data_IF_982573314740
#
_entry.id   IF_982573314740
#
_cell.length_a   1.000
_cell.length_b   1.000
_cell.length_c   1.000
_cell.angle_alpha   90.00
_cell.angle_beta   90.00
_cell.angle_gamma   90.00
#
_symmetry.space_group_name_H-M   'P 1'
#
loop_
_entity.id
_entity.type
_entity.pdbx_description
1 polymer ?
#
# COMPACT_ATOMS: atom_id res chain seq x y z
N UNK A 1 -17.52 15.88 13.81
CA UNK A 1 -17.40 14.62 14.17
C UNK A 1 -16.13 14.21 15.16
N UNK A 2 -16.65 13.09 15.97
CA UNK A 2 -15.58 12.52 16.99
C UNK A 2 -14.43 11.58 16.23
N UNK A 3 -13.91 11.23 16.97
CA UNK A 3 -12.67 10.72 16.35
C UNK A 3 -12.58 9.15 15.80
N UNK A 4 -13.86 8.90 16.98
CA UNK A 4 -14.84 7.75 16.77
C UNK A 4 -15.54 7.38 15.70
N UNK A 5 -16.63 8.69 15.23
CA UNK A 5 -17.14 8.36 13.81
C UNK A 5 -15.78 8.65 12.73
N UNK A 6 -14.77 9.32 12.91
CA UNK A 6 -14.03 9.01 11.78
C UNK A 6 -13.52 8.10 11.67
N UNK A 7 -12.72 7.43 12.32
CA UNK A 7 -12.38 5.75 12.37
C UNK A 7 -13.44 5.09 11.91
N UNK A 8 -14.79 5.33 12.43
CA UNK A 8 -15.78 3.97 11.42
C UNK A 8 -16.01 4.38 10.36
N UNK A 9 -15.77 5.48 9.98
CA UNK A 9 -15.90 6.15 8.55
C UNK A 9 -14.96 5.85 7.39
N UNK A 10 -13.76 6.12 8.27
CA UNK A 10 -12.62 5.38 7.56
C UNK A 10 -12.86 4.07 7.28
N UNK A 11 -12.66 2.98 8.41
CA UNK A 11 -13.04 1.77 8.24
C UNK A 11 -14.17 1.71 7.35
N UNK A 12 -14.98 1.94 6.77
CA UNK A 12 -16.37 1.68 6.19
C UNK A 12 -15.86 2.16 4.35
N UNK A 13 -15.26 3.00 4.93
CA UNK A 13 -14.84 3.70 2.78
C UNK A 13 -13.41 2.57 2.12
N UNK A 14 -12.67 2.21 3.73
CA UNK A 14 -11.68 1.48 3.29
C UNK A 14 -11.99 -0.29 2.80
N UNK A 15 -13.09 -0.60 3.34
CA UNK A 15 -13.81 -2.12 3.26
C UNK A 15 -14.78 -1.62 2.30
N UNK A 16 -15.35 -0.95 2.18
CA UNK A 16 -16.86 -0.69 1.23
C UNK A 16 -16.60 0.19 0.03
N UNK A 17 -15.66 0.97 -0.33
CA UNK A 17 -15.55 1.94 -1.33
C UNK A 17 -16.10 3.25 -0.88
N UNK A 18 -16.48 4.21 -2.11
CA UNK A 18 -17.79 4.70 -2.24
C UNK A 18 -18.24 4.80 -3.61
N UNK A 19 -19.46 4.93 -3.64
CA UNK A 19 -20.69 4.95 -4.87
C UNK A 19 -19.91 6.78 -5.67
N UNK A 20 -19.85 6.60 -6.86
CA UNK A 20 -19.31 7.67 -7.49
C UNK A 20 -20.85 8.43 -8.20
N UNK A 21 -20.92 9.63 -7.85
CA UNK A 21 -21.90 10.25 -8.71
C UNK A 21 -21.65 10.72 -10.08
N UNK A 22 -22.73 10.95 -11.08
CA UNK A 22 -22.08 11.15 -12.24
C UNK A 22 -21.86 12.38 -12.23
N UNK A 23 -21.92 13.73 -11.53
CA UNK A 23 -21.31 14.79 -11.62
C UNK A 23 -20.01 14.79 -11.16
N UNK A 24 -19.60 14.17 -10.54
CA UNK A 24 -18.15 13.66 -9.71
C UNK A 24 -17.22 12.73 -10.76
N UNK A 25 -17.86 12.11 -11.46
CA UNK A 25 -17.22 11.61 -12.37
C UNK A 25 -16.91 11.65 -13.41
N UNK A 26 -17.72 12.80 -13.44
CA UNK A 26 -17.55 13.68 -15.67
C UNK A 26 -16.54 14.49 -14.63
N UNK A 27 -16.22 15.02 -14.02
CA UNK A 27 -15.58 15.94 -13.11
C UNK A 27 -14.37 15.30 -13.23
N UNK A 28 -14.14 14.21 -12.45
CA UNK A 28 -12.66 13.41 -12.30
C UNK A 28 -12.25 12.96 -13.78
N UNK A 29 -13.21 12.74 -14.88
CA UNK A 29 -12.57 12.26 -16.19
C UNK A 29 -11.75 13.31 -17.13
N UNK A 30 -12.58 14.59 -16.54
CA UNK A 30 -11.57 15.64 -16.96
C UNK A 30 -10.78 16.30 -16.30
N UNK A 31 -11.02 16.76 -15.33
CA UNK A 31 -9.13 16.39 -14.55
C UNK A 31 -7.90 15.52 -14.18
N UNK A 32 -8.55 14.58 -14.85
CA UNK A 32 -8.22 13.46 -14.27
C UNK A 32 -8.02 11.89 -15.28
N UNK A 33 -8.57 11.90 -16.60
CA UNK A 33 -8.49 11.01 -17.81
C UNK A 33 -8.07 9.46 -16.97
N UNK A 34 -6.53 9.78 -16.60
CA UNK A 34 -5.64 8.46 -16.03
C UNK A 34 -6.47 7.74 -14.28
N UNK A 35 -7.33 8.48 -14.08
CA UNK A 35 -7.95 7.88 -12.53
C UNK A 35 -9.22 6.36 -13.50
N UNK A 36 -8.87 6.04 -14.65
CA UNK A 36 -10.30 5.23 -14.98
C UNK A 36 -9.68 4.30 -15.87
N UNK A 37 -7.68 4.54 -16.08
CA UNK A 37 -7.27 3.73 -16.79
C UNK A 37 -7.08 2.70 -16.35
N UNK A 38 -7.44 1.60 -16.91
CA UNK A 38 -7.39 0.21 -16.15
C UNK A 38 -6.39 -0.61 -15.82
N UNK A 39 -5.95 -0.65 -15.31
CA UNK A 39 -3.66 -1.34 -15.11
C UNK A 39 -3.18 -0.71 -13.73
N UNK A 40 -3.76 0.57 -12.99
CA UNK A 40 -3.95 0.89 -11.55
C UNK A 40 -5.03 0.81 -11.09
N UNK A 41 -4.95 0.77 -9.74
CA UNK A 41 -5.84 -0.05 -8.76
C UNK A 41 -7.32 1.15 -9.09
N UNK A 42 -8.00 0.91 -9.35
CA UNK A 42 -9.36 1.84 -9.28
C UNK A 42 -9.76 2.54 -8.13
N UNK A 43 -8.88 3.02 -7.36
CA UNK A 43 -8.85 3.79 -6.06
C UNK A 43 -8.00 5.03 -6.52
N UNK A 44 -8.61 6.11 -5.74
CA UNK A 44 -8.72 7.39 -5.44
C UNK A 44 -7.77 7.78 -3.93
N UNK A 45 -6.63 8.13 -4.02
CA UNK A 45 -5.94 8.73 -2.77
C UNK A 45 -7.06 9.94 -2.43
N UNK A 46 -7.21 10.16 -1.33
CA UNK A 46 -7.62 11.47 -0.42
C UNK A 46 -7.51 11.79 0.85
N UNK A 47 -7.34 13.16 1.32
CA UNK A 47 -7.46 13.60 2.33
C UNK A 47 -9.31 14.07 3.05
N UNK A 48 -9.43 13.40 4.04
CA UNK A 48 -10.61 14.13 4.53
C UNK A 48 -10.36 13.88 6.24
N UNK A 49 -10.69 15.05 6.82
CA UNK A 49 -10.41 15.41 8.25
C UNK A 49 -8.81 15.47 8.61
N UNK A 50 -8.17 15.31 7.54
CA UNK A 50 -6.67 15.73 8.04
C UNK A 50 -5.71 14.24 8.08
N UNK A 51 -6.64 12.95 7.91
CA UNK A 51 -6.52 11.42 7.25
C UNK A 51 -6.13 11.30 6.43
N UNK A 52 -5.16 10.47 5.34
CA UNK A 52 -5.33 10.08 4.23
C UNK A 52 -6.01 8.46 4.37
N UNK A 53 -6.64 8.55 3.49
CA UNK A 53 -7.52 7.37 2.85
C UNK A 53 -7.18 6.92 1.54
N UNK A 54 -7.07 5.63 1.06
CA UNK A 54 -7.46 5.09 -0.41
C UNK A 54 -8.76 4.57 -0.89
N UNK A 55 -8.92 5.06 -1.45
CA UNK A 55 -10.67 4.72 -1.60
C UNK A 55 -10.81 4.06 -2.93
N UNK A 56 -11.86 2.90 -2.92
CA UNK A 56 -12.57 2.08 -4.42
C UNK A 56 -13.60 3.29 -4.38
N UNK A 57 -14.02 3.70 -5.66
CA UNK A 57 -14.81 4.45 -6.82
C UNK A 57 -15.37 3.73 -7.75
N UNK A 58 -14.55 2.84 -8.85
CA UNK A 58 -14.85 2.37 -9.63
C UNK A 58 -15.68 0.92 -9.42
N UNK A 59 -15.31 -0.15 -8.86
CA UNK A 59 -15.27 -1.10 -8.35
C UNK A 59 -17.01 -1.89 -8.00
N UNK A 60 -16.99 -2.88 -8.88
CA UNK A 60 -18.44 -3.32 -8.39
C UNK A 60 -19.36 -3.28 -7.16
N UNK A 61 -18.15 -3.70 -5.90
CA UNK A 61 -18.70 -3.66 -4.30
C UNK A 61 -18.65 -2.21 -4.19
N UNK A 62 -17.88 -1.12 -4.89
CA UNK A 62 -17.72 -0.16 -4.16
C UNK A 62 -19.11 1.05 -4.55
N UNK A 63 -20.11 0.58 -5.77
CA UNK A 63 -21.20 1.03 -6.13
C UNK A 63 -22.69 0.72 -5.55
N UNK A 64 -22.20 -0.40 -4.19
CA UNK A 64 -23.42 -0.30 -3.52
C UNK A 64 -22.86 0.51 -1.63
N UNK A 65 -21.72 1.00 -2.01
CA UNK A 65 -21.95 2.18 -1.12
C UNK A 65 -22.88 2.74 -0.39
N UNK A 66 -23.27 3.05 0.57
CA UNK A 66 -23.69 4.35 1.59
C UNK A 66 -23.29 5.19 1.18
N UNK A 67 -21.68 5.60 1.12
CA UNK A 67 -20.81 6.65 1.25
C UNK A 67 -20.74 7.35 -0.87
N UNK A 68 -21.28 8.28 -0.51
CA UNK A 68 -21.20 8.77 -2.22
C UNK A 68 -20.09 10.03 -2.42
N UNK A 69 -19.14 9.80 -2.93
CA UNK A 69 -18.49 11.01 -3.66
C UNK A 69 -19.20 11.69 -4.50
N UNK A 70 -19.19 13.12 -4.16
CA UNK A 70 -19.62 14.09 -5.44
C UNK A 70 -19.05 14.94 -5.23
N UNK A 71 -19.41 16.25 -6.41
CA UNK A 71 -19.08 17.29 -6.44
C UNK A 71 -19.71 19.03 -6.88
N UNK A 72 -19.54 19.59 -6.19
CA UNK A 72 -20.13 20.97 -6.45
C UNK A 72 -19.32 22.10 -6.53
N UNK A 73 -19.61 23.32 -6.53
CA UNK A 73 -19.09 24.60 -6.79
C UNK A 73 -17.72 24.89 -5.52
N UNK A 74 -18.04 23.94 -4.21
CA UNK A 74 -16.83 24.06 -3.31
C UNK A 74 -15.93 22.85 -3.47
N UNK A 75 -16.14 22.05 -4.32
CA UNK A 75 -15.24 20.78 -4.46
C UNK A 75 -16.10 19.77 -4.55
N UNK A 76 -15.11 18.71 -3.51
CA UNK A 76 -15.14 17.01 -3.82
C UNK A 76 -15.54 17.01 -2.48
N UNK A 77 -16.46 15.98 -1.89
CA UNK A 77 -17.06 15.79 -0.65
C UNK A 77 -17.73 14.28 -0.46
N UNK A 78 -17.43 13.67 0.31
CA UNK A 78 -18.24 12.25 0.62
C UNK A 78 -19.46 12.68 1.70
N UNK A 79 -20.34 12.54 0.28
CA UNK A 79 -21.79 12.32 1.26
C UNK A 79 -22.09 10.58 1.91
N UNK A 80 -22.93 11.08 3.35
CA UNK A 80 -23.50 9.69 4.08
C UNK A 80 -24.89 10.29 4.79
N UNK A 81 -25.52 9.84 4.62
CA UNK A 81 -26.72 9.97 5.80
C UNK A 81 -27.31 11.33 6.47
N UNK A 82 -26.72 12.07 4.54
CA UNK A 82 -27.01 13.94 4.76
C UNK A 82 -25.87 14.46 5.11
N UNK A 83 -25.05 13.91 5.94
CA UNK A 83 -24.00 14.23 6.44
C UNK A 83 -22.31 14.72 5.09
N UNK A 84 -22.08 15.76 5.46
CA UNK A 84 -20.90 16.39 4.11
C UNK A 84 -19.72 16.57 5.24
N UNK A 85 -18.52 15.80 4.13
CA UNK A 85 -16.91 15.96 4.84
C UNK A 85 -16.83 16.15 3.11
N UNK A 86 -15.68 17.61 3.15
CA UNK A 86 -14.99 17.89 2.37
C UNK A 86 -13.91 16.68 2.36
N UNK A 87 -13.28 16.46 0.88
CA UNK A 87 -12.26 15.55 0.69
C UNK A 87 -11.13 16.49 -0.18
N UNK A 88 -9.60 16.49 0.20
CA UNK A 88 -8.95 17.09 -0.85
C UNK A 88 -8.18 15.45 -1.35
N UNK A 89 -8.30 15.95 -2.58
CA UNK A 89 -7.87 14.77 -3.72
C UNK A 89 -6.17 15.25 -3.55
N UNK A 90 -5.11 14.20 -3.35
CA UNK A 90 -3.72 14.41 -3.92
C UNK A 90 -4.23 14.62 -5.46
N UNK A 91 -3.36 15.53 -5.57
CA UNK A 91 -3.23 16.35 -6.88
C UNK A 91 -2.33 15.15 -7.99
N UNK A 92 -2.56 15.09 -9.03
CA UNK A 92 -1.88 14.69 -10.25
C UNK A 92 -0.51 15.67 -10.02
N UNK A 93 1.11 14.61 -10.27
CA UNK A 93 2.11 14.63 -10.64
C UNK A 93 2.15 15.55 -11.65
N UNK A 94 2.75 16.38 -11.54
CA UNK A 94 3.46 17.29 -12.67
C UNK A 94 4.17 16.38 -14.05
N UNK A 95 3.63 16.50 -14.86
CA UNK A 95 4.19 15.54 -16.16
C UNK A 95 5.38 15.38 -16.36
N UNK A 96 6.08 14.53 -16.55
CA UNK A 96 7.89 14.16 -16.86
C UNK A 96 8.14 14.30 -18.01
N UNK A 97 6.76 14.44 -19.08
CA UNK A 97 7.40 13.56 -20.21
C UNK A 97 8.48 12.48 -20.40
N UNK A 98 8.18 11.49 -19.31
CA UNK A 98 9.45 10.27 -19.36
C UNK A 98 8.01 9.42 -19.08
N UNK A 99 8.93 7.88 -19.01
CA UNK A 99 8.11 6.71 -19.10
C UNK A 99 7.33 6.68 -17.25
N UNK A 100 8.19 7.65 -16.38
CA UNK A 100 7.57 7.48 -14.97
C UNK A 100 5.95 8.18 -14.84
N UNK A 101 5.77 8.83 -16.00
CA UNK A 101 4.39 9.62 -15.97
C UNK A 101 3.51 8.22 -16.49
N UNK A 102 2.12 7.89 -15.41
CA UNK A 102 1.31 6.97 -15.55
C UNK A 102 2.00 6.03 -14.27
N UNK A 103 3.09 5.82 -14.02
CA UNK A 103 3.68 4.56 -13.08
C UNK A 103 4.14 5.62 -11.61
N UNK A 104 4.02 6.66 -11.19
CA UNK A 104 4.07 7.20 -9.88
C UNK A 104 2.54 8.31 -9.46
N UNK A 105 2.24 8.20 -8.91
CA UNK A 105 0.82 8.80 -7.91
C UNK A 105 1.22 9.20 -6.41
N UNK A 106 0.99 10.59 -6.09
CA UNK A 106 1.06 11.30 -5.06
C UNK A 106 -0.04 10.04 -4.34
N UNK A 107 0.44 9.49 -2.87
CA UNK A 107 -0.18 8.70 -1.76
C UNK A 107 -0.28 9.75 -0.74
N UNK A 108 0.02 10.74 -0.66
CA UNK A 108 -0.55 11.40 0.53
C UNK A 108 0.67 12.98 0.32
N UNK A 109 1.10 13.73 1.03
CA UNK A 109 1.55 15.16 1.46
C UNK A 109 2.86 14.82 1.33
N UNK A 110 3.20 13.81 1.25
CA UNK A 110 4.76 13.38 1.56
C UNK A 110 5.29 12.19 0.79
N UNK A 111 4.49 11.29 0.36
CA UNK A 111 4.48 10.06 -0.44
C UNK A 111 4.43 9.74 -1.82
N UNK A 112 5.46 9.67 -2.57
CA UNK A 112 5.27 9.00 -3.93
C UNK A 112 5.31 7.93 -3.96
N UNK A 113 4.20 7.39 -4.21
CA UNK A 113 4.46 5.55 -4.92
C UNK A 113 4.36 5.68 -6.20
N UNK A 114 5.84 4.56 -6.66
CA UNK A 114 5.99 4.45 -7.86
C UNK A 114 6.45 2.96 -8.43
N UNK A 115 5.56 2.32 -8.92
CA UNK A 115 5.37 0.94 -9.75
C UNK A 115 6.52 0.64 -11.20
N UNK A 116 7.41 0.86 -11.00
CA UNK A 116 8.38 -0.17 -12.07
C UNK A 116 8.04 -1.13 -12.56
N UNK A 117 7.10 -1.78 -12.11
CA UNK A 117 7.08 -3.20 -12.89
C UNK A 117 5.86 -3.47 -12.46
N UNK A 118 4.76 -3.97 -13.38
CA UNK A 118 3.71 -4.87 -12.68
C UNK A 118 3.32 -5.87 -13.17
N UNK A 119 4.65 -6.90 -13.59
CA UNK A 119 4.79 -7.75 -13.97
C UNK A 119 5.40 -8.76 -12.64
N UNK A 120 4.67 -9.92 -12.58
CA UNK A 120 4.85 -10.89 -11.45
C UNK A 120 5.25 -11.97 -11.96
N UNK A 121 5.90 -13.20 -11.21
CA UNK A 121 6.53 -14.00 -11.39
C UNK A 121 5.78 -15.43 -10.88
N UNK A 122 4.75 -14.40 -9.89
CA UNK A 122 3.57 -15.24 -9.89
C UNK A 122 2.00 -15.14 -10.62
N UNK A 123 2.40 -14.47 -11.62
CA UNK A 123 1.11 -13.63 -12.57
C UNK A 123 0.94 -14.77 -13.16
N UNK A 124 0.27 -16.12 -12.60
CA UNK A 124 -0.10 -17.30 -13.69
C UNK A 124 -1.12 -18.27 -12.99
N UNK A 125 -2.25 -18.84 -13.60
CA UNK A 125 -3.31 -18.92 -13.08
C UNK A 125 -3.11 -20.31 -11.57
N UNK A 126 -1.46 -20.60 -11.87
CA UNK A 126 -1.73 -21.77 -10.89
C UNK A 126 -1.10 -21.27 -9.74
N UNK A 127 -0.05 -20.01 -9.49
CA UNK A 127 0.76 -19.15 -8.98
C UNK A 127 -0.10 -17.68 -8.15
N UNK A 128 -0.95 -17.42 -8.93
CA UNK A 128 -1.45 -16.15 -8.52
C UNK A 128 -1.29 -15.91 -7.26
N UNK A 129 -1.32 -14.78 -6.69
CA UNK A 129 -2.37 -14.61 -5.62
C UNK A 129 -3.80 -13.92 -5.71
N UNK A 130 -4.71 -14.64 -4.64
CA UNK A 130 -6.12 -14.82 -5.19
C UNK A 130 -6.79 -13.04 -5.00
N UNK A 131 -6.09 -12.71 -3.98
CA UNK A 131 -6.50 -11.15 -3.78
C UNK A 131 -6.07 -10.27 -4.75
N UNK A 132 -4.74 -10.61 -5.50
CA UNK A 132 -4.41 -9.86 -6.53
C UNK A 132 -4.77 -9.30 -7.82
N UNK A 133 -5.04 -7.88 -7.88
CA UNK A 133 -5.42 -7.16 -9.19
C UNK A 133 -4.72 -6.89 -9.93
N UNK A 134 -3.15 -7.07 -9.45
CA UNK A 134 -2.38 -6.36 -10.89
C UNK A 134 -2.62 -7.45 -12.19
N UNK A 135 -3.08 -6.70 -12.88
CA UNK A 135 -2.92 -6.55 -13.98
C UNK A 135 -1.62 -6.20 -15.13
N UNK A 136 -0.48 -7.20 -15.56
CA UNK A 136 0.84 -7.01 -16.25
C UNK A 136 0.57 -6.29 -17.76
N UNK A 137 0.45 -5.20 -17.77
CA UNK A 137 0.83 -4.11 -18.53
C UNK A 137 2.33 -4.46 -19.23
N UNK A 138 2.88 -4.48 -18.16
CA UNK A 138 4.46 -4.33 -18.75
C UNK A 138 5.13 -5.97 -18.70
N UNK A 139 5.83 -6.66 -19.68
CA UNK A 139 6.61 -7.29 -19.41
C UNK A 139 7.51 -7.76 -18.79
N UNK A 140 8.34 -7.10 -18.63
CA UNK A 140 9.77 -6.73 -18.34
C UNK A 140 10.11 -5.52 -17.49
N UNK A 141 10.92 -5.25 -16.50
CA UNK A 141 11.04 -4.34 -15.67
C UNK A 141 11.40 -2.95 -16.26
N UNK A 142 11.58 -1.97 -15.72
CA UNK A 142 12.00 -0.65 -16.78
C UNK A 142 13.09 -0.56 -16.25
N UNK A 143 14.04 -0.28 -17.20
CA UNK A 143 15.61 -0.04 -17.11
C UNK A 143 15.53 0.95 -16.06
N UNK A 144 16.55 0.65 -15.00
CA UNK A 144 16.73 1.68 -14.05
C UNK A 144 17.06 3.14 -14.60
N UNK A 145 17.65 3.18 -15.52
CA UNK A 145 18.52 4.40 -16.46
C UNK A 145 17.12 5.60 -16.92
N UNK A 146 16.34 4.84 -17.20
CA UNK A 146 14.68 5.24 -18.33
C UNK A 146 14.02 5.68 -16.99
N UNK A 147 14.03 4.90 -16.02
CA UNK A 147 13.42 5.64 -14.81
C UNK A 147 14.07 6.60 -13.99
N UNK A 148 14.92 6.63 -13.54
CA UNK A 148 15.99 7.67 -12.95
C UNK A 148 15.30 9.11 -13.79
N UNK A 149 15.38 8.93 -14.85
CA UNK A 149 15.12 10.58 -15.72
C UNK A 149 14.31 10.96 -15.29
N UNK A 150 13.11 10.06 -14.81
CA UNK A 150 11.09 11.16 -14.08
C UNK A 150 11.14 10.76 -12.72
N UNK A 151 12.31 10.38 -12.16
CA UNK A 151 12.67 10.25 -11.05
C UNK A 151 13.48 11.26 -10.59
N UNK A 152 14.19 11.85 -11.01
CA UNK A 152 15.15 12.93 -10.72
C UNK A 152 14.13 14.44 -10.91
N UNK A 153 13.16 14.20 -11.84
CA UNK A 153 12.12 15.46 -12.25
C UNK A 153 11.53 15.43 -10.82
N UNK A 154 11.01 14.22 -10.38
CA UNK A 154 10.05 14.23 -9.44
C UNK A 154 10.80 14.59 -7.91
N UNK A 155 12.10 14.20 -7.76
CA UNK A 155 12.86 14.69 -6.52
C UNK A 155 13.22 15.77 -6.70
N UNK A 156 13.20 16.73 -7.62
CA UNK A 156 13.83 18.35 -8.16
C UNK A 156 12.47 19.17 -7.42
N UNK A 157 11.03 18.78 -7.75
CA UNK A 157 10.16 19.17 -7.65
C UNK A 157 9.28 18.90 -6.22
N UNK A 158 9.77 17.56 -5.54
CA UNK A 158 9.20 17.16 -4.16
C UNK A 158 10.35 16.71 -3.70
N UNK A 159 11.57 17.64 -2.93
CA UNK A 159 12.42 17.15 -2.80
C UNK A 159 12.27 16.54 -1.26
N UNK A 160 11.69 16.57 -0.48
CA UNK A 160 11.45 15.92 1.03
C UNK A 160 10.88 15.17 0.83
N UNK A 161 9.81 14.15 -0.31
CA UNK A 161 9.05 13.27 0.09
C UNK A 161 9.35 12.23 -0.37
N UNK A 162 8.73 10.83 0.05
CA UNK A 162 9.10 9.10 0.52
C UNK A 162 8.94 8.75 -1.03
N UNK A 163 10.16 8.06 -2.12
CA UNK A 163 9.38 7.56 -2.73
C UNK A 163 9.03 6.06 -2.21
N UNK A 164 8.19 5.73 -2.53
CA UNK A 164 7.49 4.38 -2.05
C UNK A 164 8.21 3.68 -3.32
N UNK A 165 8.50 2.51 -3.36
CA UNK A 165 8.57 1.24 -4.54
C UNK A 165 7.96 -0.02 -4.51
N UNK A 166 6.98 -0.09 -5.34
CA UNK A 166 6.02 -1.37 -5.30
C UNK A 166 5.85 -2.15 -6.61
N UNK A 167 5.24 -3.28 -6.54
CA UNK A 167 5.03 -3.99 -7.45
C UNK A 167 4.71 -5.66 -7.47
N UNK A 168 4.79 -6.00 -8.61
CA UNK A 168 4.81 -7.60 -8.52
C UNK A 168 6.10 -7.67 -8.46
N UNK A 169 6.60 -8.72 -8.21
CA UNK A 169 7.90 -9.67 -7.59
C UNK A 169 8.59 -9.98 -9.02
N UNK A 170 9.02 -9.82 -9.75
CA UNK A 170 9.64 -9.93 -11.64
C UNK A 170 10.50 -10.97 -11.02
N UNK A 171 10.84 -12.26 -12.08
CA UNK A 171 11.47 -13.14 -12.59
C UNK A 171 11.80 -13.92 -10.60
N UNK A 172 12.45 -13.46 -9.53
CA UNK A 172 12.64 -14.30 -8.49
C UNK A 172 12.39 -12.77 -7.11
N UNK A 173 12.88 -13.35 -6.12
CA UNK A 173 12.32 -12.77 -5.10
C UNK A 173 14.19 -11.25 -5.16
N UNK A 174 14.93 -12.25 -5.34
CA UNK A 174 16.55 -11.82 -5.16
C UNK A 174 16.46 -10.82 -6.33
N UNK A 175 16.48 -11.22 -7.23
CA UNK A 175 16.41 -10.89 -8.44
C UNK A 175 15.84 -9.25 -8.85
N UNK A 176 14.62 -9.22 -7.79
CA UNK A 176 13.88 -7.88 -7.53
C UNK A 176 14.25 -7.05 -6.03
N UNK A 177 15.53 -7.65 -5.57
CA UNK A 177 16.40 -6.91 -4.46
C UNK A 177 17.39 -6.10 -5.10
N UNK A 178 18.11 -7.35 -5.70
CA UNK A 178 19.01 -6.41 -6.91
C UNK A 178 18.52 -5.52 -7.80
N UNK A 179 17.86 -5.60 -8.43
CA UNK A 179 16.96 -4.35 -9.10
C UNK A 179 17.05 -3.23 -8.38
N UNK A 180 15.94 -3.04 -6.89
CA UNK A 180 15.61 -2.39 -5.89
C UNK A 180 17.26 -1.27 -5.67
N UNK A 181 18.45 -2.07 -5.52
CA UNK A 181 19.62 -2.03 -5.08
C UNK A 181 20.55 -1.30 -5.71
N UNK A 182 20.41 -1.64 -7.34
CA UNK A 182 20.39 -0.66 -8.56
C UNK A 182 19.94 0.52 -8.51
N UNK A 183 18.41 0.73 -8.41
CA UNK A 183 17.76 1.86 -8.74
C UNK A 183 17.84 2.87 -7.84
N UNK A 184 18.28 2.60 -6.23
CA UNK A 184 18.29 2.81 -5.30
C UNK A 184 20.00 3.39 -5.08
N UNK A 185 20.80 2.94 -5.73
CA UNK A 185 22.18 3.40 -5.77
C UNK A 185 22.32 4.67 -6.64
N UNK A 186 21.76 4.37 -8.17
CA UNK A 186 21.63 5.64 -9.49
C UNK A 186 20.76 6.69 -8.38
N UNK A 187 19.52 6.45 -7.74
CA UNK A 187 19.09 7.43 -7.47
C UNK A 187 19.51 8.51 -6.40
N UNK A 188 20.36 7.83 -4.97
CA UNK A 188 21.32 8.38 -4.30
C UNK A 188 22.23 9.39 -5.15
N UNK A 189 22.92 9.36 -6.20
CA UNK A 189 23.82 9.94 -7.07
C UNK A 189 23.04 11.83 -7.22
N UNK A 190 21.74 11.85 -7.13
CA UNK A 190 21.29 13.19 -7.83
C UNK A 190 20.06 13.76 -6.74
N UNK A 191 19.52 12.37 -5.08
CA UNK A 191 18.75 12.68 -4.36
C UNK A 191 18.81 12.37 -3.07
N UNK A 192 18.59 12.54 -2.58
CA UNK A 192 18.52 12.26 -0.94
C UNK A 192 17.11 12.28 -0.19
N UNK A 193 16.33 11.82 -1.13
CA UNK A 193 14.58 11.36 -0.23
C UNK A 193 14.90 10.15 -0.02
N UNK A 194 13.95 10.25 0.89
CA UNK A 194 13.25 8.69 1.56
C UNK A 194 13.18 7.69 0.97
N UNK A 195 13.94 6.43 0.70
CA UNK A 195 12.98 5.08 -0.49
C UNK A 195 12.50 4.30 0.68
N UNK A 196 11.34 4.01 0.77
CA UNK A 196 10.89 2.30 0.55
C UNK A 196 10.76 1.39 -0.01
N UNK A 197 10.59 0.30 0.03
CA UNK A 197 10.80 -0.75 -1.30
C UNK A 197 9.76 -2.06 -0.69
N UNK A 198 8.97 -2.38 -1.78
CA UNK A 198 8.34 -3.22 -1.37
C UNK A 198 8.65 -4.74 -1.90
N UNK A 199 9.08 -5.82 -1.24
CA UNK A 199 9.12 -7.17 -2.11
C UNK A 199 9.00 -8.40 -0.96
N UNK A 200 9.39 -9.78 -1.44
CA UNK A 200 9.23 -10.81 -1.09
C UNK A 200 10.53 -11.15 -0.68
N UNK A 201 10.39 -11.67 1.20
CA UNK A 201 11.94 -11.93 1.23
C UNK A 201 13.00 -12.61 0.45
N UNK A 202 14.46 -12.33 0.01
CA UNK A 202 15.14 -13.27 -0.61
C UNK A 202 15.55 -14.24 0.05
N UNK A 203 16.07 -14.83 -1.29
CA UNK A 203 16.84 -16.08 0.10
C UNK A 203 17.89 -15.69 -0.20
N UNK A 204 18.82 -15.18 -0.48
CA UNK A 204 20.00 -14.83 0.15
C UNK A 204 19.89 -13.23 1.09
N UNK A 205 19.83 -13.15 2.73
CA UNK A 205 19.52 -12.40 3.18
C UNK A 205 20.72 -11.54 3.16
N UNK A 206 21.80 -11.49 3.02
CA UNK A 206 22.87 -10.65 2.53
C UNK A 206 22.60 -9.43 1.74
N UNK A 207 21.82 -9.51 0.69
CA UNK A 207 21.29 -8.54 0.21
C UNK A 207 20.88 -7.27 0.80
N UNK A 208 20.08 -7.81 2.35
CA UNK A 208 19.28 -6.61 2.68
C UNK A 208 20.82 -5.23 3.43
N UNK A 209 21.48 -6.27 3.58
CA UNK A 209 22.88 -5.09 3.61
C UNK A 209 23.01 -4.14 2.47
N UNK A 210 23.54 -5.07 1.16
CA UNK A 210 23.35 -4.14 0.03
C UNK A 210 22.28 -3.19 -0.11
N UNK A 211 20.94 -3.38 0.17
CA UNK A 211 19.99 -2.62 0.04
C UNK A 211 20.08 -1.13 1.21
N UNK A 212 20.58 -1.38 2.37
CA UNK A 212 20.92 -0.39 3.12
C UNK A 212 22.24 0.26 2.44
N UNK A 213 23.06 -0.17 1.81
CA UNK A 213 24.29 0.88 1.93
C UNK A 213 24.07 1.40 0.23
N UNK A 214 22.85 0.68 -0.68
CA UNK A 214 23.01 1.73 -1.93
C UNK A 214 21.49 2.91 -1.12
N UNK A 215 21.14 2.42 -0.01
CA UNK A 215 20.22 4.01 0.65
C UNK A 215 19.29 3.74 0.31
N UNK A 216 18.58 2.62 0.64
CA UNK A 216 17.12 1.97 0.74
C UNK A 216 17.08 2.63 2.80
N UNK A 217 15.80 3.70 2.77
CA UNK A 217 15.52 3.48 4.22
C UNK A 217 14.43 2.60 5.37
N UNK A 218 13.94 2.02 3.94
CA UNK A 218 12.57 0.92 4.57
C UNK A 218 12.31 0.10 4.21
N UNK A 219 12.11 -1.20 4.52
CA UNK A 219 11.86 -2.31 3.84
C UNK A 219 10.10 -2.79 4.07
N UNK A 220 9.54 -3.80 3.45
CA UNK A 220 8.33 -3.75 3.53
C UNK A 220 8.13 -5.19 3.14
N UNK A 221 8.34 -6.29 3.73
CA UNK A 221 7.99 -7.84 3.12
C UNK A 221 6.61 -8.01 3.68
N UNK A 222 5.75 -8.52 3.16
CA UNK A 222 3.87 -8.48 3.18
C UNK A 222 4.05 -10.03 3.18
N UNK A 223 3.58 -10.28 4.54
CA UNK A 223 3.18 -11.79 5.08
C UNK A 223 2.05 -11.97 4.53
N UNK A 224 0.87 -11.25 4.54
CA UNK A 224 -0.64 -11.03 3.98
C UNK A 224 -1.18 -12.10 5.05
N UNK A 225 -0.87 -13.54 4.25
CA UNK A 225 -1.85 -14.35 4.63
C UNK A 225 -1.14 -15.20 5.87
N UNK A 226 -1.34 -15.36 6.78
CA UNK A 226 -0.75 -16.16 8.57
C UNK A 226 -0.58 -17.86 8.29
N UNK A 227 -1.88 -17.95 8.25
CA UNK A 227 -2.14 -19.64 8.14
C UNK A 227 -1.35 -20.23 7.13
N UNK A 228 -0.72 -21.26 7.37
CA UNK A 228 0.24 -21.80 6.26
C UNK A 228 -0.85 -22.80 4.91
N UNK A 229 -2.11 -23.31 5.95
CA UNK A 229 -3.19 -23.31 5.16
C UNK A 229 -3.61 -22.91 3.98
N UNK A 230 -3.99 -21.50 4.47
CA UNK A 230 -4.73 -20.56 4.11
C UNK A 230 -3.69 -20.09 2.77
N UNK A 231 -2.27 -19.73 3.44
CA UNK A 231 -1.14 -19.42 2.40
C UNK A 231 -1.19 -19.95 0.86
N UNK A 232 -1.05 -21.78 1.15
CA UNK A 232 -1.51 -22.31 -0.11
C UNK A 232 -2.91 -22.23 -0.84
N UNK A 233 -3.59 -21.80 -0.34
CA UNK A 233 -5.17 -21.30 -1.33
C UNK A 233 -4.94 -20.44 -1.53
N UNK A 234 -4.58 -19.22 -0.89
CA UNK A 234 -4.47 -17.49 -1.33
C UNK A 234 -3.36 -16.90 -1.65
N UNK A 235 -2.12 -17.97 -1.70
CA UNK A 235 -0.63 -17.32 -2.01
C UNK A 235 -0.26 -18.34 -2.79
N UNK A 236 -0.98 -19.42 -3.71
CA UNK A 236 -0.40 -20.72 -4.02
C UNK A 236 1.43 -20.77 -4.06
N UNK A 237 1.80 -19.80 -5.17
CA UNK A 237 3.14 -19.69 -5.57
C UNK A 237 4.22 -18.79 -4.69
N UNK A 238 3.42 -17.92 -3.77
CA UNK A 238 4.02 -17.10 -2.74
C UNK A 238 4.17 -17.68 -1.57
N UNK A 239 3.49 -19.32 -1.44
CA UNK A 239 3.51 -20.04 0.10
C UNK A 239 4.41 -20.53 0.24
N UNK A 240 5.82 -20.93 -1.01
CA UNK A 240 6.57 -21.57 -1.05
C UNK A 240 7.77 -20.56 -0.31
N UNK A 241 7.61 -19.41 -0.11
CA UNK A 241 8.05 -18.53 1.06
C UNK A 241 7.77 -18.77 2.63
N UNK A 242 8.38 -19.83 3.16
CA UNK A 242 7.43 -20.28 4.25
C UNK A 242 7.45 -19.04 5.41
N UNK A 243 6.68 -18.68 6.31
CA UNK A 243 6.38 -18.34 7.35
C UNK A 243 7.68 -18.18 8.27
N UNK A 244 8.22 -19.39 8.18
CA UNK A 244 9.68 -19.05 9.45
C UNK A 244 11.06 -18.02 8.49
N UNK A 245 10.67 -18.51 7.26
CA UNK A 245 11.76 -17.28 6.19
C UNK A 245 11.98 -16.11 6.71
N UNK A 246 10.42 -15.75 6.23
CA UNK A 246 10.17 -14.58 6.41
C UNK A 246 10.04 -13.78 8.16
N UNK A 247 10.23 -14.28 9.01
CA UNK A 247 10.44 -13.92 10.50
C UNK A 247 12.35 -14.14 10.56
N UNK A 248 13.17 -15.15 9.86
CA UNK A 248 14.53 -14.86 9.25
C UNK A 248 14.77 -13.21 8.61
N UNK A 249 14.43 -13.02 7.73
CA UNK A 249 14.16 -11.93 7.33
C UNK A 249 13.97 -11.12 7.93
N UNK A 250 12.88 -10.97 8.51
CA UNK A 250 12.55 -9.47 9.62
C UNK A 250 13.83 -9.95 10.94
N UNK A 251 14.47 -10.62 11.41
CA UNK A 251 15.19 -10.52 12.47
C UNK A 251 16.63 -9.48 11.72
N UNK A 252 17.11 -10.28 10.35
CA UNK A 252 17.99 -10.00 9.58
C UNK A 252 18.00 -8.00 9.43
N UNK A 253 16.65 -7.82 8.82
CA UNK A 253 16.19 -6.40 8.35
C UNK A 253 15.97 -5.53 9.42
N UNK A 254 15.69 -6.17 10.86
CA UNK A 254 15.69 -5.61 11.90
C UNK A 254 17.01 -5.21 12.42
N UNK A 255 18.69 -5.95 12.28
CA UNK A 255 19.82 -5.86 12.74
C UNK A 255 20.31 -4.84 11.32
N UNK A 256 19.80 -4.84 10.26
CA UNK A 256 19.79 -3.54 9.14
C UNK A 256 19.35 -2.62 9.06
N UNK A 257 18.72 -2.30 9.13
CA UNK A 257 17.26 -0.89 9.16
C UNK A 257 17.17 -0.42 10.33
N UNK A 258 17.40 -1.34 11.40
CA UNK A 258 16.65 -0.68 12.67
C UNK A 258 15.40 -1.07 12.91
N UNK A 259 14.75 -0.91 14.05
CA UNK A 259 13.31 -0.73 14.86
C UNK A 259 12.35 -0.08 14.22
N UNK A 260 11.28 -0.02 13.93
CA UNK A 260 10.44 0.45 12.88
C UNK A 260 11.00 0.91 11.67
N UNK A 261 11.79 0.23 11.11
CA UNK A 261 12.13 0.94 9.49
C UNK A 261 12.14 -0.51 8.91
N UNK A 262 11.27 -1.65 9.07
CA UNK A 262 11.11 -3.05 8.69
C UNK A 262 9.38 -2.90 8.48
N UNK A 263 8.51 -3.24 7.93
CA UNK A 263 6.95 -3.52 8.09
C UNK A 263 6.14 -4.72 7.25
N UNK A 264 5.05 -5.24 7.60
CA UNK A 264 4.58 -6.11 6.65
C UNK A 264 3.60 -5.91 7.16
N UNK A 265 2.42 -6.45 5.62
CA UNK A 265 1.03 -6.01 5.55
C UNK A 265 0.56 -7.62 6.08
N UNK A 266 -0.55 -7.62 6.70
CA UNK A 266 -1.52 -9.01 6.67
C UNK A 266 -3.11 -8.61 6.02
N UNK A 267 -3.61 -9.49 5.75
CA UNK A 267 -4.88 -9.17 5.01
C UNK A 267 -5.96 -9.62 5.97
N UNK A 268 -6.83 -8.57 6.48
CA UNK A 268 -8.22 -8.96 7.09
C UNK A 268 -9.22 -9.17 6.46
N UNK A 269 -9.89 -10.06 6.88
CA UNK A 269 -11.61 -10.46 6.24
C UNK A 269 -11.22 -12.14 5.22
N UNK A 270 -9.75 -12.05 5.05
CA UNK A 270 -9.27 -13.42 4.31
C UNK A 270 -8.82 -14.56 5.42
N UNK A 271 -8.59 -14.47 6.86
CA UNK A 271 -8.39 -15.39 7.47
C UNK A 271 -8.91 -15.07 9.22
N UNK A 272 -8.56 -16.38 9.92
CA UNK A 272 -9.15 -15.53 11.47
C UNK A 272 -7.99 -14.79 11.76
N UNK A 273 -8.88 -13.63 12.78
CA UNK A 273 -8.61 -12.43 13.15
C UNK A 273 -7.63 -12.61 14.48
N UNK A 274 -7.95 -13.75 15.09
CA UNK A 274 -6.74 -14.35 16.11
C UNK A 274 -5.45 -14.54 15.92
N UNK A 275 -5.36 -14.77 14.27
CA UNK A 275 -4.01 -15.42 13.26
C UNK A 275 -3.12 -14.16 13.34
N UNK A 276 -4.32 -13.33 12.81
CA UNK A 276 -3.60 -12.21 12.54
C UNK A 276 -2.73 -11.04 13.47
N UNK A 277 -3.83 -10.93 14.85
CA UNK A 277 -3.73 -10.06 15.94
C UNK A 277 -2.39 -11.12 17.02
N UNK A 278 -2.26 -12.13 16.70
CA UNK A 278 -1.15 -13.47 17.41
C UNK A 278 0.57 -13.27 16.21
N UNK A 279 0.08 -12.41 14.82
CA UNK A 279 0.70 -12.35 14.32
C UNK A 279 1.51 -11.04 14.64
N UNK A 280 0.43 -10.26 14.58
CA UNK A 280 1.04 -8.42 15.09
C UNK A 280 1.95 -8.48 16.42
N UNK A 281 1.68 -9.13 17.40
CA UNK A 281 1.93 -9.62 18.50
C UNK A 281 3.59 -9.68 18.61
N UNK A 282 4.21 -11.06 17.56
CA UNK A 282 5.15 -11.37 16.81
C UNK A 282 5.90 -10.84 16.63
N UNK A 283 5.52 -9.90 15.76
CA UNK A 283 5.87 -8.91 14.91
C UNK A 283 6.73 -7.62 15.57
N UNK A 284 5.46 -6.67 16.64
CA UNK A 284 6.04 -5.84 17.36
C UNK A 284 7.27 -6.06 18.46
N UNK A 285 7.02 -7.12 18.62
CA UNK A 285 8.03 -7.93 19.70
C UNK A 285 9.36 -7.96 19.22
N UNK A 286 9.18 -8.61 17.84
CA UNK A 286 10.58 -8.23 16.92
C UNK A 286 10.97 -6.43 16.51
N UNK A 287 10.43 -5.79 16.65
CA UNK A 287 10.10 -4.06 16.07
C UNK A 287 10.16 -4.04 14.79
N UNK A 288 9.05 -4.86 14.10
CA UNK A 288 8.62 -5.01 12.92
C UNK A 288 7.31 -3.99 12.81
N UNK A 289 6.73 -3.12 12.29
CA UNK A 289 5.32 -2.50 12.15
C UNK A 289 4.36 -3.07 10.93
N UNK A 290 3.59 -3.89 11.72
CA UNK A 290 3.25 -4.24 10.94
C UNK A 290 1.63 -3.70 10.70
N UNK A 291 1.13 -3.95 9.62
CA UNK A 291 -0.37 -3.30 8.97
C UNK A 291 -1.45 -4.23 8.83
N UNK A 292 -2.59 -3.82 9.06
CA UNK A 292 -3.77 -4.53 8.68
C UNK A 292 -4.65 -4.21 7.45
N UNK A 293 -4.39 -4.18 5.85
CA UNK A 293 -4.97 -4.11 5.25
C UNK A 293 -6.35 -4.50 5.01
N UNK A 294 -7.45 -3.76 4.67
CA UNK A 294 -9.07 -4.90 4.70
C UNK A 294 -8.88 -5.57 3.48
N UNK A 295 -9.42 -6.74 2.99
CA UNK A 295 -9.51 -7.34 1.69
C UNK A 295 -10.68 -6.42 0.94
N UNK A 296 -10.46 -6.10 -0.03
CA UNK A 296 -11.38 -5.47 -1.30
C UNK A 296 -11.38 -6.55 -2.39
N UNK A 297 -12.91 -6.93 -2.55
CA UNK A 297 -12.90 -7.88 -3.76
C UNK A 297 -13.11 -7.14 -5.32
N UNK A 298 -12.07 -6.67 -5.48
CA UNK A 298 -11.81 -6.08 -6.83
C UNK A 298 -12.13 -6.87 -8.01
N UNK A 299 -12.67 -6.09 -9.11
CA UNK A 299 -13.00 -7.15 -10.15
C UNK A 299 -12.17 -7.64 -11.19
N UNK A 300 -10.79 -7.75 -10.93
CA UNK A 300 -9.81 -7.92 -11.81
C UNK A 300 -9.26 -8.94 -10.77
N UNK A 301 -9.72 -9.45 -9.37
CA UNK A 301 -9.11 -10.36 -8.79
C UNK A 301 -10.12 -11.48 -8.73
N UNK A 302 -9.01 -12.59 -8.57
CA UNK A 302 -9.93 -13.95 -8.36
C UNK A 302 -10.93 -14.03 -7.23
N UNK A 303 -10.66 -13.72 -6.17
CA UNK A 303 -12.00 -13.40 -4.99
C UNK A 303 -12.81 -12.57 -5.16
N UNK A 304 -12.79 -11.52 -6.50
CA UNK A 304 -14.02 -10.68 -6.69
C UNK A 304 -15.50 -10.89 -6.16
N UNK A 305 -16.06 -12.28 -6.12
CA UNK A 305 -16.80 -12.66 -5.95
C UNK A 305 -17.01 -12.75 -3.74
N UNK A 306 -16.47 -12.52 -3.49
CA UNK A 306 -15.67 -12.83 -1.79
C UNK A 306 -16.35 -11.54 -1.57
N UNK A 307 -17.07 -11.64 0.38
CA UNK A 307 -17.41 -10.65 0.84
C UNK A 307 -16.15 -9.46 1.21
N UNK A 308 -16.60 -8.16 0.91
CA UNK A 308 -15.39 -7.38 1.14
C UNK A 308 -14.70 -7.86 3.51
N UNK A 309 -14.07 -7.31 3.52
CA UNK A 309 -13.71 -7.18 5.07
C UNK A 309 -14.50 -6.26 5.89
N UNK A 310 -15.38 -7.34 6.97
CA UNK A 310 -15.95 -6.53 7.61
C UNK A 310 -15.71 -5.13 8.29
N UNK A 311 -16.33 -3.90 8.24
CA UNK A 311 -15.53 -2.71 8.67
C UNK A 311 -15.56 -2.82 10.48
N UNK A 312 -16.20 -3.30 10.80
CA UNK A 312 -16.58 -3.07 12.70
C UNK A 312 -15.38 -4.18 13.44
N UNK A 313 -14.73 -5.29 12.35
CA UNK A 313 -13.82 -6.38 12.91
C UNK A 313 -12.88 -5.52 12.47
N UNK A 314 -12.46 -5.22 11.55
CA UNK A 314 -10.89 -4.10 11.43
C UNK A 314 -11.35 -3.41 12.43
N UNK A 315 -12.33 -2.60 12.85
CA UNK A 315 -11.83 -1.77 13.75
C UNK A 315 -11.27 -2.02 15.20
N UNK A 316 -11.91 -3.15 15.41
CA UNK A 316 -11.64 -4.08 16.92
C UNK A 316 -9.94 -4.47 16.53
N UNK A 317 -9.65 -4.95 15.48
CA UNK A 317 -8.68 -5.16 15.32
C UNK A 317 -7.45 -4.56 15.09
N UNK A 318 -8.04 -2.94 14.78
CA UNK A 318 -6.77 -2.33 14.21
C UNK A 318 -6.75 -1.32 15.97
N UNK A 319 -7.41 -1.25 16.68
CA UNK A 319 -7.69 -0.87 18.06
C UNK A 319 -6.31 -1.35 18.59
N UNK A 320 -6.56 -3.04 18.76
CA UNK A 320 -5.64 -3.74 19.73
C UNK A 320 -4.18 -3.55 19.05
N UNK A 321 -4.05 -3.67 17.73
CA UNK A 321 -3.10 -3.35 17.13
C UNK A 321 -1.99 -2.08 17.62
N UNK A 322 -3.02 -0.31 17.53
CA UNK A 322 -2.96 0.37 17.94
C UNK A 322 -2.16 0.36 19.41
N UNK A 323 -2.25 -0.52 20.36
CA UNK A 323 -1.72 -0.68 21.32
C UNK A 323 -0.59 -1.68 21.72
N UNK A 324 -0.51 -2.36 20.82
CA UNK A 324 0.85 -3.08 20.40
C UNK A 324 1.37 -2.39 19.96
N UNK A 325 1.44 -1.61 18.95
CA UNK A 325 2.34 -0.53 18.45
C UNK A 325 3.04 0.66 19.71
N UNK A 326 2.00 0.77 20.30
CA UNK A 326 2.47 1.99 21.59
C UNK A 326 3.02 1.05 22.72
N UNK A 327 2.69 -0.22 22.69
CA UNK A 327 3.54 -0.94 24.32
C UNK A 327 4.96 -1.16 23.64
N UNK A 328 5.38 -1.25 22.50
CA UNK A 328 6.35 -1.68 21.72
C UNK A 328 7.06 -0.39 21.13
N UNK A 329 6.55 1.11 21.31
CA UNK A 329 7.54 2.52 20.75
C UNK A 329 7.36 1.97 19.15
N UNK A 330 6.32 1.60 18.33
CA UNK A 330 6.37 1.69 16.79
C UNK A 330 5.71 2.69 16.78
N UNK A 331 5.90 4.07 15.98
CA UNK A 331 4.97 5.37 16.14
C UNK A 331 5.02 5.37 14.73
N UNK A 332 4.16 5.65 13.47
CA UNK A 332 4.00 5.57 12.33
C UNK A 332 4.74 6.47 11.96
N UNK A 333 4.74 7.87 12.58
CA UNK A 333 5.34 8.80 12.02
C UNK A 333 6.95 8.63 12.03
N UNK A 334 7.62 8.20 12.50
CA UNK A 334 9.03 7.64 12.26
C UNK A 334 9.31 6.43 10.76
N UNK A 335 8.37 6.29 10.27
CA UNK A 335 8.53 5.28 9.76
C UNK A 335 7.99 5.70 8.30
N UNK A 336 9.35 6.79 7.16
CA UNK A 336 8.47 6.81 5.91
C UNK A 336 8.25 5.62 5.05
N UNK A 337 7.41 6.56 4.02
CA UNK A 337 6.58 5.80 3.06
C UNK A 337 5.06 5.30 3.17
N UNK A 338 4.64 4.20 3.05
CA UNK A 338 3.08 4.10 3.43
C UNK A 338 2.83 3.42 4.82
N UNK A 339 3.95 3.37 5.71
CA UNK A 339 3.66 3.41 6.81
C UNK A 339 2.82 4.17 7.71
N UNK A 340 4.17 5.50 7.13
CA UNK A 340 3.36 7.49 7.62
C UNK A 340 2.75 7.20 6.81
N UNK A 341 2.10 7.30 5.46
CA UNK A 341 1.03 7.64 4.97
C UNK A 341 -0.58 7.01 5.42
N UNK A 342 -0.59 5.76 5.87
CA UNK A 342 -1.55 5.11 6.41
C UNK A 342 -2.88 5.09 5.90
N UNK A 343 -3.05 5.57 4.53
CA UNK A 343 -4.11 5.34 3.68
C UNK A 343 -4.81 4.30 3.21
N UNK A 344 -4.51 3.12 3.27
CA UNK A 344 -4.58 1.88 3.03
C UNK A 344 -5.23 0.84 4.54
N UNK A 345 -4.94 1.63 5.68
CA UNK A 345 -5.68 1.52 6.93
C UNK A 345 -5.95 2.27 8.50
N UNK A 346 -5.97 1.42 9.32
CA UNK A 346 -6.73 2.28 10.10
C UNK A 346 -6.11 2.60 11.68
N UNK A 347 -5.08 1.89 11.84
CA UNK A 347 -3.83 1.52 12.81
C UNK A 347 -3.22 3.12 12.96
N UNK A 348 -3.12 3.73 12.27
CA UNK A 348 -2.26 5.24 12.38
C UNK A 348 -3.62 6.00 13.04
N UNK A 349 -4.69 5.89 13.08
CA UNK A 349 -5.83 6.07 13.69
C UNK A 349 -6.08 5.67 15.17
N UNK A 350 -5.68 4.69 15.08
CA UNK A 350 -5.93 4.12 16.54
C UNK A 350 -5.12 4.19 17.20
N UNK A 351 -3.58 4.64 16.58
CA UNK A 351 -2.14 4.62 17.23
C UNK A 351 -2.44 6.32 18.22
N UNK A 352 -2.73 7.14 18.06
CA UNK A 352 -3.23 8.53 17.97
C UNK A 352 -3.97 8.69 19.10
N UNK A 353 -4.40 7.69 20.42
CA UNK A 353 -5.19 7.91 21.42
C UNK A 353 -5.11 9.25 22.24
#
# INVERSE_FOLDING_TARGET
MTRNQFIKMKADLLCRGAALSDKAREHLLAEHPDYFDKGFIDAVNMNIGGSNICVSIAEAFSKKSQYILDHDENGYFINSDGERKAVRFFHNMPKTNTIIDGMARLHSDNCINIWPSTNCCYDTPELKCQFCSLNPKTQLPIKVKELCKGIKILTDNYPDYTLNFSGGTFGSPDLMVEYWIELASEIRRFSNCPRAVEFAPPEDLSLLEKMKSAGINVVIMNIEIVSEELRKKILPGKSEITLEHYHKAFKRAIEVFGKGQVSSVMIGGLQPWEDILTECETLTEMGVFPTIMPFRPLDDCPLSTVNACDPDELIVASEILGELLRKHNLAPHCQPGCTECGGCSIENDCYKK
#
